data_IF_186452860132
#
_entry.id   IF_186452860132
#
_cell.length_a   1.000
_cell.length_b   1.000
_cell.length_c   1.000
_cell.angle_alpha   90.00
_cell.angle_beta   90.00
_cell.angle_gamma   90.00
#
_symmetry.space_group_name_H-M   'P 1'
#
loop_
_entity.id
_entity.type
_entity.pdbx_description
1 polymer ?
#
# COMPACT_ATOMS: atom_id res chain seq x y z
N UNK A 1 -12.75 -12.79 -38.02
CA UNK A 1 -12.71 -11.97 -37.71
C UNK A 1 -12.38 -10.75 -38.31
N UNK A 2 -12.92 -9.22 -39.40
CA UNK A 2 -11.67 -8.81 -39.66
C UNK A 2 -11.56 -7.57 -38.76
N UNK A 3 -10.20 -6.86 -39.25
CA UNK A 3 -9.74 -5.93 -38.24
C UNK A 3 -10.86 -4.91 -37.82
N UNK A 4 -11.41 -4.71 -38.64
CA UNK A 4 -12.81 -3.78 -38.58
C UNK A 4 -13.65 -3.85 -37.17
N UNK A 5 -14.06 -5.12 -37.52
CA UNK A 5 -15.11 -6.09 -36.39
C UNK A 5 -14.40 -6.16 -35.13
N UNK A 6 -13.76 -6.45 -35.06
CA UNK A 6 -12.18 -6.56 -33.71
C UNK A 6 -12.43 -5.36 -32.83
N UNK A 7 -12.55 -4.07 -33.89
CA UNK A 7 -12.18 -2.99 -33.18
C UNK A 7 -13.67 -2.09 -32.75
N UNK A 8 -14.03 -2.79 -33.43
CA UNK A 8 -15.59 -2.39 -33.45
C UNK A 8 -16.66 -3.22 -31.79
N UNK A 9 -16.26 -4.35 -31.65
CA UNK A 9 -15.96 -5.18 -30.54
C UNK A 9 -15.75 -4.79 -29.57
N UNK A 10 -14.60 -4.21 -29.57
CA UNK A 10 -13.90 -3.66 -28.55
C UNK A 10 -14.14 -2.82 -28.15
N UNK A 11 -14.69 -1.75 -28.86
CA UNK A 11 -15.52 -0.69 -28.56
C UNK A 11 -16.95 -0.15 -27.90
N UNK A 12 -17.60 -1.26 -27.97
CA UNK A 12 -18.77 -1.47 -27.70
C UNK A 12 -18.71 -2.22 -26.24
N UNK A 13 -18.03 -3.44 -26.52
CA UNK A 13 -17.52 -3.99 -25.15
C UNK A 13 -16.89 -3.02 -24.25
N UNK A 14 -16.17 -1.75 -24.63
CA UNK A 14 -15.47 -0.96 -23.69
C UNK A 14 -16.73 -0.12 -23.16
N UNK A 15 -17.49 0.42 -24.11
CA UNK A 15 -18.58 1.10 -23.55
C UNK A 15 -19.88 0.73 -22.32
N UNK A 16 -20.39 -0.60 -22.86
CA UNK A 16 -20.54 -1.72 -21.75
C UNK A 16 -19.88 -2.01 -20.43
N UNK A 17 -19.09 -2.11 -20.50
CA UNK A 17 -18.17 -2.63 -19.45
C UNK A 17 -18.22 -1.07 -18.96
N UNK A 18 -17.65 0.12 -19.62
CA UNK A 18 -17.93 1.37 -18.71
C UNK A 18 -19.34 1.77 -18.33
N UNK A 19 -20.11 1.38 -18.61
CA UNK A 19 -21.30 1.47 -18.24
C UNK A 19 -21.56 0.71 -16.48
N UNK A 20 -21.47 -0.91 -16.88
CA UNK A 20 -21.58 -1.65 -15.73
C UNK A 20 -20.95 -1.52 -14.79
N UNK A 21 -19.38 -0.71 -14.86
CA UNK A 21 -18.69 -0.44 -13.05
C UNK A 21 -19.42 0.67 -12.91
N UNK A 22 -19.74 1.61 -13.85
CA UNK A 22 -20.32 2.60 -13.47
C UNK A 22 -21.76 3.28 -12.44
N UNK A 23 -22.34 1.51 -13.08
CA UNK A 23 -23.68 1.06 -12.32
C UNK A 23 -23.64 0.95 -11.31
N UNK A 24 -22.88 -0.16 -11.16
CA UNK A 24 -22.44 -1.16 -9.77
C UNK A 24 -21.92 -0.21 -8.90
N UNK A 25 -21.25 1.04 -9.12
CA UNK A 25 -20.55 1.75 -8.28
C UNK A 25 -21.52 2.50 -8.13
N UNK A 26 -21.91 3.43 -9.08
CA UNK A 26 -23.11 4.19 -7.91
C UNK A 26 -24.38 4.21 -7.57
N UNK A 27 -24.96 2.74 -8.04
CA UNK A 27 -26.34 1.86 -7.29
C UNK A 27 -25.65 1.55 -5.45
N UNK A 28 -24.12 1.45 -5.61
CA UNK A 28 -24.25 1.29 -4.15
C UNK A 28 -23.17 2.06 -3.19
N UNK A 29 -23.52 3.54 -3.87
CA UNK A 29 -22.40 4.39 -3.11
C UNK A 29 -23.42 5.65 -4.17
N UNK A 30 -24.42 5.92 -3.55
CA UNK A 30 -25.10 7.30 -3.89
C UNK A 30 -24.45 8.77 -3.56
N UNK A 31 -23.04 8.54 -2.62
CA UNK A 31 -22.45 10.00 -2.45
C UNK A 31 -22.19 10.51 -3.24
N UNK A 32 -21.39 9.15 -4.45
CA UNK A 32 -20.68 9.43 -6.20
C UNK A 32 -21.13 10.05 -7.29
N UNK A 33 -20.79 10.98 -7.26
CA UNK A 33 -21.61 11.73 -8.75
C UNK A 33 -21.04 11.14 -9.52
N UNK A 34 -21.60 10.88 -10.95
CA UNK A 34 -20.80 10.49 -12.17
C UNK A 34 -20.16 10.97 -12.81
N UNK A 35 -19.70 12.86 -12.69
CA UNK A 35 -18.45 13.55 -12.87
C UNK A 35 -17.55 13.38 -12.00
N UNK A 36 -17.37 13.06 -10.23
CA UNK A 36 -16.07 13.30 -9.97
C UNK A 36 -15.94 11.57 -10.24
N UNK A 37 -16.66 10.48 -10.77
CA UNK A 37 -16.14 9.20 -10.86
C UNK A 37 -15.25 9.21 -12.16
N UNK A 38 -15.86 9.58 -13.16
CA UNK A 38 -15.03 10.04 -14.70
C UNK A 38 -13.66 10.45 -14.37
N UNK A 39 -13.67 11.53 -13.22
CA UNK A 39 -12.38 12.58 -12.98
C UNK A 39 -10.86 11.41 -12.58
N UNK A 40 -11.98 10.81 -11.59
CA UNK A 40 -10.66 9.77 -10.90
C UNK A 40 -10.14 8.68 -11.59
N UNK A 41 -11.19 7.84 -12.72
CA UNK A 41 -10.22 6.95 -13.47
C UNK A 41 -10.21 7.27 -14.69
N UNK A 42 -8.97 6.72 -15.17
CA UNK A 42 -8.64 6.84 -16.67
C UNK A 42 -9.40 5.56 -17.50
N UNK A 43 -9.64 5.56 -19.01
CA UNK A 43 -10.20 4.51 -19.66
C UNK A 43 -9.83 3.31 -19.19
N UNK A 44 -8.55 2.95 -19.15
CA UNK A 44 -7.45 1.74 -18.71
C UNK A 44 -7.78 1.57 -17.59
N UNK A 45 -7.74 2.16 -16.43
CA UNK A 45 -8.32 1.61 -14.99
C UNK A 45 -9.77 0.93 -14.90
N UNK A 46 -10.32 1.66 -15.25
CA UNK A 46 -11.61 1.47 -15.69
C UNK A 46 -11.89 0.21 -16.49
N UNK A 47 -11.20 -0.42 -17.43
CA UNK A 47 -11.15 -1.55 -17.84
C UNK A 47 -10.49 -2.40 -17.23
N UNK A 48 -9.74 -2.41 -16.31
CA UNK A 48 -8.98 -2.84 -15.34
C UNK A 48 -9.48 -4.05 -14.36
N UNK A 49 -10.47 -2.40 -13.67
CA UNK A 49 -11.40 -3.12 -12.97
C UNK A 49 -12.47 -3.71 -13.70
N UNK A 50 -13.32 -3.49 -14.67
CA UNK A 50 -14.13 -4.25 -15.44
C UNK A 50 -13.58 -5.88 -15.13
N UNK A 51 -12.15 -6.27 -15.55
CA UNK A 51 -11.86 -7.35 -15.59
C UNK A 51 -11.86 -8.07 -14.30
N UNK A 52 -11.51 -7.01 -13.53
CA UNK A 52 -10.84 -8.00 -12.09
C UNK A 52 -12.73 -8.22 -11.63
N UNK A 53 -13.58 -7.40 -11.84
CA UNK A 53 -14.86 -8.06 -11.82
C UNK A 53 -15.53 -9.28 -12.56
N UNK A 54 -15.30 -8.91 -13.93
CA UNK A 54 -15.66 -10.10 -14.31
C UNK A 54 -14.65 -11.57 -13.94
N UNK A 55 -13.65 -11.60 -13.42
CA UNK A 55 -12.97 -12.68 -12.84
C UNK A 55 -13.43 -13.36 -11.62
N UNK A 56 -14.35 -12.73 -11.27
CA UNK A 56 -14.98 -13.06 -9.47
C UNK A 56 -13.98 -12.32 -8.53
N UNK A 57 -12.55 -11.39 -8.69
CA UNK A 57 -11.90 -11.05 -7.87
C UNK A 57 -12.70 -10.28 -6.81
N UNK A 58 -13.65 -9.33 -7.47
CA UNK A 58 -14.42 -8.66 -6.27
C UNK A 58 -16.07 -8.57 -7.19
N UNK A 59 -16.83 -8.50 -6.37
CA UNK A 59 -18.50 -8.48 -6.69
C UNK A 59 -19.23 -7.22 -6.85
N UNK A 60 -18.73 -6.61 -5.62
CA UNK A 60 -19.39 -5.39 -5.15
C UNK A 60 -18.35 -4.42 -4.66
N UNK A 61 -18.31 -3.15 -5.74
CA UNK A 61 -17.62 -2.14 -5.11
C UNK A 61 -18.29 -0.45 -4.62
N UNK A 62 -17.34 -0.46 -3.16
CA UNK A 62 -18.01 0.62 -2.83
C UNK A 62 -17.34 2.29 -2.48
N UNK A 63 -17.67 3.09 -1.90
CA UNK A 63 -17.07 4.23 -1.76
C UNK A 63 -14.84 4.26 -1.30
N UNK A 64 -14.46 5.79 -2.06
CA UNK A 64 -13.60 6.05 -1.32
C UNK A 64 -13.19 5.55 0.13
N UNK A 65 -12.42 4.59 0.80
CA UNK A 65 -12.13 4.83 1.30
C UNK A 65 -11.15 6.28 2.16
N UNK A 66 -10.02 5.99 1.43
CA UNK A 66 -8.75 7.00 1.58
C UNK A 66 -8.47 7.33 0.09
N UNK A 67 -8.54 9.13 0.53
CA UNK A 67 -8.09 9.47 -1.07
C UNK A 67 -6.22 10.12 -0.60
N UNK A 68 -5.38 9.79 -1.11
CA UNK A 68 -3.69 10.39 -1.00
C UNK A 68 -3.43 10.70 -2.09
N UNK A 69 -2.63 11.51 -2.48
CA UNK A 69 -2.03 12.26 -3.26
C UNK A 69 -1.18 11.15 -4.67
N UNK A 70 -1.03 10.12 -4.23
CA UNK A 70 -0.53 9.38 -5.22
C UNK A 70 -1.68 7.93 -5.30
N UNK A 71 -2.16 7.68 -4.33
CA UNK A 71 -3.38 6.62 -4.94
C UNK A 71 -4.48 6.77 -4.19
N UNK A 72 -5.42 6.12 -3.94
CA UNK A 72 -6.89 6.34 -3.82
C UNK A 72 -7.39 4.57 -3.27
N UNK A 73 -7.71 4.60 -1.93
CA UNK A 73 -8.61 3.46 -1.70
C UNK A 73 -9.70 3.25 -1.63
N UNK A 74 -9.98 1.91 -1.90
CA UNK A 74 -11.86 1.93 -2.14
C UNK A 74 -11.92 0.45 -1.65
N UNK A 75 -13.24 0.41 -0.80
CA UNK A 75 -13.96 -0.73 -0.39
C UNK A 75 -14.39 -1.61 -1.35
N UNK A 76 -14.42 -3.06 -1.49
CA UNK A 76 -14.71 -3.74 -2.13
C UNK A 76 -15.15 -5.33 -1.32
N UNK A 77 -16.40 -6.11 -1.73
CA UNK A 77 -16.38 -7.37 -1.09
C UNK A 77 -16.47 -8.50 -2.22
N UNK A 78 -15.91 -9.07 -2.11
CA UNK A 78 -16.09 -10.66 -3.26
C UNK A 78 -17.34 -11.45 -2.65
N UNK A 79 -17.64 -12.34 -3.83
CA UNK A 79 -18.58 -13.36 -4.13
C UNK A 79 -18.93 -14.21 -2.28
N UNK A 80 -18.06 -14.32 -1.54
CA UNK A 80 -18.01 -14.74 -0.34
C UNK A 80 -18.39 -13.33 1.01
N UNK A 81 -18.67 -12.46 0.50
CA UNK A 81 -18.82 -11.62 1.68
C UNK A 81 -17.21 -11.11 2.03
N UNK A 82 -16.23 -11.51 1.63
CA UNK A 82 -14.86 -11.19 2.20
C UNK A 82 -14.85 -9.26 1.62
N UNK A 83 -14.29 -8.63 2.75
CA UNK A 83 -13.89 -7.35 2.60
C UNK A 83 -12.91 -7.29 2.14
N UNK A 84 -12.70 -6.29 0.93
CA UNK A 84 -11.19 -6.18 0.14
C UNK A 84 -10.84 -4.69 -0.42
N UNK A 85 -9.46 -4.14 0.46
CA UNK A 85 -9.41 -3.43 -0.33
C UNK A 85 -8.69 -3.22 -1.33
N UNK A 86 -9.10 -2.13 -2.63
CA UNK A 86 -8.66 -1.98 -3.88
C UNK A 86 -7.86 -0.05 -3.97
N UNK A 87 -6.50 -0.97 -3.93
CA UNK A 87 -5.33 0.49 -4.37
C UNK A 87 -5.22 0.81 -5.19
N UNK A 88 -5.58 1.78 -6.29
CA UNK A 88 -5.55 2.15 -7.27
C UNK A 88 -4.73 3.49 -7.32
N UNK A 89 -3.30 3.63 -7.82
CA UNK A 89 -2.16 4.09 -8.50
C UNK A 89 -3.08 5.36 -9.24
N UNK A 90 -2.73 6.40 -8.73
CA UNK A 90 -2.66 7.98 -9.99
C UNK A 90 -2.13 7.91 -11.07
N UNK A 91 -2.19 7.84 -12.00
CA UNK A 91 -1.61 7.54 -13.46
C UNK A 91 -1.13 9.66 -13.93
N UNK A 92 -1.88 10.30 -13.65
CA UNK A 92 -1.63 11.36 -14.15
C UNK A 92 -0.65 12.09 -13.14
N UNK A 93 -0.01 11.48 -11.87
CA UNK A 93 0.55 12.83 -11.04
C UNK A 93 2.76 12.32 -11.46
N UNK A 94 2.89 13.77 -12.02
CA UNK A 94 4.02 13.52 -12.65
C UNK A 94 5.46 13.90 -11.30
N UNK A 95 4.92 14.60 -10.16
CA UNK A 95 6.28 13.94 -9.01
C UNK A 95 6.42 12.79 -8.25
N UNK A 96 4.98 11.88 -8.53
CA UNK A 96 5.24 10.24 -8.29
C UNK A 96 6.63 9.85 -8.73
N UNK A 97 7.11 9.87 -10.10
CA UNK A 97 8.23 9.56 -10.34
C UNK A 97 9.51 10.35 -9.47
N UNK A 98 9.69 11.34 -9.65
CA UNK A 98 10.86 12.15 -9.10
C UNK A 98 10.97 12.11 -7.65
N UNK A 99 10.01 11.79 -6.53
CA UNK A 99 9.97 11.87 -4.88
C UNK A 99 10.30 10.17 -4.70
N UNK A 100 10.20 8.96 -5.88
CA UNK A 100 10.23 7.57 -6.02
C UNK A 100 11.92 7.02 -6.22
N UNK A 101 12.68 8.16 -6.87
CA UNK A 101 14.00 7.36 -7.61
C UNK A 101 14.56 6.80 -6.66
N UNK A 102 14.50 7.59 -5.32
CA UNK A 102 15.44 7.03 -4.34
C UNK A 102 15.11 5.68 -3.75
N UNK A 103 13.98 5.36 -3.79
CA UNK A 103 13.71 3.46 -3.57
C UNK A 103 13.77 2.81 -4.62
N UNK A 104 13.99 2.96 -5.76
CA UNK A 104 14.72 2.17 -7.37
C UNK A 104 15.73 1.93 -7.52
N UNK A 105 16.45 2.98 -6.66
CA UNK A 105 17.73 3.22 -6.80
C UNK A 105 18.30 1.55 -6.92
N UNK A 106 19.08 1.28 -7.59
CA UNK A 106 19.47 -0.69 -7.81
C UNK A 106 18.55 -1.39 -8.25
N UNK A 107 17.26 -1.07 -8.66
CA UNK A 107 16.17 -1.93 -8.54
C UNK A 107 16.19 -2.17 -10.36
N UNK A 108 16.77 -3.13 -11.01
CA UNK A 108 16.88 -3.68 -12.55
C UNK A 108 15.49 -3.65 -13.43
N UNK A 109 14.48 -4.02 -12.32
CA UNK A 109 13.37 -4.03 -12.96
C UNK A 109 12.81 -2.50 -13.31
N UNK A 110 13.30 -1.36 -12.76
CA UNK A 110 13.21 -0.33 -13.09
C UNK A 110 13.58 0.49 -13.80
N UNK A 111 14.95 0.50 -13.82
CA UNK A 111 15.77 0.18 -15.03
C UNK A 111 15.63 0.69 -16.50
N UNK A 112 14.44 -0.82 -16.02
CA UNK A 112 14.32 -1.61 -18.11
C UNK A 112 13.06 -0.67 -18.37
N UNK A 113 12.23 -0.18 -17.21
CA UNK A 113 10.55 0.87 -17.82
C UNK A 113 11.40 1.98 -18.66
N UNK A 114 11.95 2.66 -18.77
CA UNK A 114 12.54 4.20 -19.52
C UNK A 114 11.71 4.96 -19.42
N UNK A 115 11.29 6.00 -19.61
CA UNK A 115 10.73 7.52 -19.65
C UNK A 115 9.26 7.06 -19.15
N UNK A 116 9.05 6.14 -19.63
CA UNK A 116 6.95 5.66 -19.57
C UNK A 116 6.78 5.79 -17.79
N UNK A 117 6.13 7.08 -17.71
CA UNK A 117 5.23 7.48 -16.14
C UNK A 117 4.20 5.91 -16.03
N UNK A 118 3.23 5.34 -16.97
CA UNK A 118 2.04 4.53 -16.50
C UNK A 118 3.19 3.00 -16.36
N UNK A 119 4.26 2.67 -17.57
CA UNK A 119 4.85 1.70 -16.42
C UNK A 119 5.58 1.34 -15.85
N UNK A 120 6.38 2.67 -14.93
CA UNK A 120 6.99 2.98 -13.81
C UNK A 120 5.50 2.54 -12.93
N UNK A 121 4.87 2.90 -12.97
CA UNK A 121 3.26 2.75 -11.84
C UNK A 121 3.07 1.43 -11.78
N UNK A 122 2.76 1.38 -12.90
CA UNK A 122 2.94 -0.45 -12.84
C UNK A 122 3.43 -1.65 -12.46
N UNK A 123 4.65 -0.83 -12.81
CA UNK A 123 5.94 -1.68 -12.08
C UNK A 123 5.91 -1.65 -10.49
N UNK A 124 5.59 -0.07 -9.81
CA UNK A 124 5.43 -0.05 -8.72
C UNK A 124 4.60 -0.54 -8.08
N UNK A 125 2.98 -0.73 -8.48
CA UNK A 125 1.94 -1.23 -7.98
C UNK A 125 2.29 -2.85 -7.91
N UNK A 126 3.06 -3.45 -8.95
CA UNK A 126 3.63 -4.54 -9.10
C UNK A 126 4.76 -5.09 -7.26
N UNK A 127 5.75 -3.84 -7.00
CA UNK A 127 6.47 -4.30 -6.34
C UNK A 127 5.64 -4.20 -4.89
N UNK A 128 4.85 -3.17 -4.60
CA UNK A 128 3.74 -3.24 -3.76
C UNK A 128 3.24 -4.51 -3.69
N UNK A 129 2.93 -5.36 -4.12
CA UNK A 129 2.05 -7.04 -4.21
C UNK A 129 3.14 -7.80 -3.44
N UNK A 130 4.05 -7.56 -4.05
CA UNK A 130 5.78 -8.28 -3.99
C UNK A 130 6.17 -8.23 -2.20
N UNK A 131 5.87 -6.97 -1.81
CA UNK A 131 6.05 -6.92 -0.38
C UNK A 131 5.52 -7.19 0.52
N UNK A 132 4.08 -7.20 0.07
CA UNK A 132 3.33 -7.46 0.70
C UNK A 132 3.37 -9.22 0.87
N UNK A 133 3.30 -10.28 -0.31
CA UNK A 133 3.57 -10.95 0.03
C UNK A 133 5.39 -11.88 0.62
N UNK A 134 6.14 -10.91 0.50
CA UNK A 134 7.17 -11.33 1.28
C UNK A 134 7.14 -11.06 2.88
N UNK A 135 6.27 -9.72 3.22
CA UNK A 135 5.73 -9.41 4.68
C UNK A 135 4.56 -10.44 5.61
N UNK A 136 3.91 -10.85 4.84
CA UNK A 136 2.60 -11.79 5.20
C UNK A 136 3.52 -12.79 5.09
N UNK A 137 4.03 -13.39 4.67
CA UNK A 137 5.00 -14.93 4.21
C UNK A 137 5.49 -14.69 5.76
N UNK A 138 5.99 -13.84 6.29
CA UNK A 138 7.48 -13.92 7.38
C UNK A 138 6.36 -13.41 8.38
N UNK A 139 5.04 -13.49 8.42
CA UNK A 139 4.06 -13.63 9.65
C UNK A 139 4.27 -11.94 10.02
N UNK A 140 4.25 -10.71 9.21
CA UNK A 140 4.04 -9.61 9.57
C UNK A 140 3.11 -9.19 9.67
N UNK A 141 2.19 -9.07 10.92
CA UNK A 141 0.38 -8.76 10.00
C UNK A 141 0.87 -7.24 9.05
N UNK A 142 0.16 -7.46 8.01
CA UNK A 142 0.04 -6.94 6.79
C UNK A 142 -1.65 -7.04 5.99
N UNK A 143 -1.92 -6.14 5.22
CA UNK A 143 -2.86 -6.77 4.40
C UNK A 143 -2.71 -8.04 3.45
N UNK A 144 -3.12 -8.95 3.73
CA UNK A 144 -3.25 -10.19 2.88
C UNK A 144 -3.13 -9.94 1.48
N UNK A 145 -2.12 -9.88 0.29
CA UNK A 145 -2.53 -9.72 -0.83
C UNK A 145 -2.89 -10.84 -1.52
N UNK A 146 -4.01 -10.24 -2.77
CA UNK A 146 -4.40 -10.57 -3.57
C UNK A 146 -4.55 -11.00 -4.64
N UNK A 147 -4.43 -9.71 -5.54
CA UNK A 147 -3.54 -9.71 -6.60
C UNK A 147 -3.39 -7.92 -7.16
N UNK A 148 -2.78 -7.79 -8.46
CA UNK A 148 -1.97 -6.71 -9.23
C UNK A 148 -2.28 -6.90 -10.45
N UNK A 149 -3.24 -5.90 -10.97
CA UNK A 149 -3.39 -5.84 -12.43
C UNK A 149 -3.18 -4.61 -13.08
N UNK A 150 -2.16 -3.96 -13.72
CA UNK A 150 -1.52 -2.75 -14.06
C UNK A 150 -1.26 -1.72 -12.94
N UNK A 151 -2.36 -0.62 -12.52
CA UNK A 151 -2.04 0.27 -11.34
C UNK A 151 -3.38 -0.26 -10.19
N UNK A 152 -3.94 -0.87 -10.15
CA UNK A 152 -4.60 -1.27 -9.55
C UNK A 152 -4.41 -2.80 -8.49
N UNK A 153 -3.67 -2.50 -7.62
CA UNK A 153 -3.83 -3.72 -6.34
C UNK A 153 -4.78 -3.99 -4.99
N UNK A 154 -5.10 -5.17 -5.53
CA UNK A 154 -6.08 -6.06 -4.43
C UNK A 154 -5.16 -6.53 -3.01
N UNK A 155 -6.04 -6.29 -2.20
CA UNK A 155 -5.53 -6.35 -0.38
C UNK A 155 -7.20 -6.97 0.41
N UNK A 156 -6.80 -7.39 1.10
CA UNK A 156 -8.10 -7.86 2.59
C UNK A 156 -7.81 -6.50 2.72
N UNK A 157 -8.95 -6.30 3.26
CA UNK A 157 -9.26 -4.83 4.22
C UNK A 157 -9.26 -5.14 5.45
N UNK A 158 -8.43 -3.80 6.01
CA UNK A 158 -8.15 -4.06 7.54
C UNK A 158 -9.47 -3.00 8.07
N UNK A 159 -10.48 -3.24 8.33
CA UNK A 159 -11.30 -3.23 8.81
C UNK A 159 -12.81 -4.33 9.44
N UNK A 160 -14.16 -3.46 9.39
CA UNK A 160 -15.01 -3.86 9.77
C UNK A 160 -16.41 -3.29 9.05
N UNK A 161 -17.24 -4.03 8.60
CA UNK A 161 -18.30 -3.16 7.79
C UNK A 161 -18.17 -2.09 6.67
N UNK A 162 -16.71 -1.69 6.19
CA UNK A 162 -16.21 -0.77 5.41
C UNK A 162 -15.82 0.59 5.73
N UNK A 163 -15.69 0.26 6.93
CA UNK A 163 -14.71 1.29 8.22
C UNK A 163 -13.48 0.80 8.47
N UNK A 164 -12.33 1.28 8.23
CA UNK A 164 -10.86 1.17 8.51
C UNK A 164 -10.72 1.28 9.64
N UNK A 165 -9.96 0.24 9.96
CA UNK A 165 -9.09 0.34 11.61
C UNK A 165 -8.52 1.92 11.57
N UNK A 166 -8.16 2.09 12.66
CA UNK A 166 -7.68 3.46 12.90
C UNK A 166 -5.72 3.54 12.62
N UNK A 167 -6.01 4.53 12.26
CA UNK A 167 -4.03 4.76 12.52
C UNK A 167 -3.83 4.71 13.69
N UNK A 168 -2.89 4.62 14.06
CA UNK A 168 -2.36 4.64 15.70
C UNK A 168 -1.82 6.10 15.78
N UNK A 169 -1.74 6.89 14.78
CA UNK A 169 -1.60 8.18 15.16
C UNK A 169 -2.90 8.90 15.40
N UNK A 170 -4.01 8.05 15.14
CA UNK A 170 -5.94 8.15 15.55
C UNK A 170 -6.42 7.72 16.89
N UNK A 171 -5.10 6.97 17.08
CA UNK A 171 -5.44 6.13 18.52
C UNK A 171 -5.27 7.08 19.78
N UNK A 172 -6.08 6.57 20.86
CA UNK A 172 -5.85 7.78 22.15
C UNK A 172 -6.22 6.77 23.57
N UNK A 173 -4.97 5.89 23.50
CA UNK A 173 -4.29 4.60 24.88
C UNK A 173 -3.94 5.08 25.94
N UNK A 174 -3.85 4.21 26.88
CA UNK A 174 -2.59 4.88 27.91
C UNK A 174 -1.22 4.32 27.67
N UNK A 175 -0.26 4.97 28.52
CA UNK A 175 1.32 5.44 28.61
C UNK A 175 2.19 3.24 28.83
N UNK A 176 1.05 2.43 29.52
CA UNK A 176 1.12 1.31 29.62
C UNK A 176 0.69 0.03 28.29
N UNK A 177 -0.43 0.71 27.66
CA UNK A 177 -0.82 0.52 26.50
C UNK A 177 -0.20 0.09 25.01
N UNK A 178 0.44 1.66 25.37
CA UNK A 178 1.15 1.79 24.34
C UNK A 178 2.51 1.55 23.82
N UNK A 179 3.00 1.27 25.49
CA UNK A 179 3.72 0.47 26.06
C UNK A 179 4.47 -1.06 24.79
N UNK A 180 2.63 -2.10 25.14
CA UNK A 180 1.97 -3.15 24.30
C UNK A 180 2.69 -3.23 23.59
N UNK A 181 2.08 -1.91 22.52
CA UNK A 181 2.04 -2.09 20.98
C UNK A 181 3.14 -1.47 20.37
N UNK A 182 4.11 -0.74 21.37
CA UNK A 182 5.80 -0.66 20.84
C UNK A 182 6.20 -2.10 20.83
N UNK A 183 6.21 -2.92 21.81
CA UNK A 183 6.69 -4.54 21.61
C UNK A 183 6.55 -5.26 20.40
N UNK A 184 5.20 -4.84 20.50
CA UNK A 184 4.72 -5.62 19.02
C UNK A 184 5.24 -5.01 17.50
N UNK A 185 5.44 -3.50 17.75
CA UNK A 185 5.93 -3.16 16.47
C UNK A 185 7.37 -3.36 16.49
N UNK A 186 7.87 -2.99 17.54
CA UNK A 186 9.65 -3.68 17.40
C UNK A 186 9.97 -4.98 16.78
N UNK A 187 9.06 -5.72 17.26
CA UNK A 187 9.06 -7.64 17.06
C UNK A 187 8.09 -7.64 15.70
N UNK A 188 7.50 -6.82 15.10
CA UNK A 188 6.97 -6.74 13.80
C UNK A 188 7.94 -6.44 12.94
N UNK A 189 9.14 -4.85 13.19
CA UNK A 189 10.09 -5.04 12.76
C UNK A 189 11.41 -5.57 12.21
N UNK A 190 11.26 -6.50 13.22
CA UNK A 190 12.98 -7.91 13.54
C UNK A 190 12.10 -8.87 12.23
N UNK A 191 10.93 -9.63 12.23
CA UNK A 191 10.29 -10.23 11.38
C UNK A 191 10.15 -9.82 10.22
N UNK A 192 10.04 -8.47 10.01
CA UNK A 192 10.05 -7.92 8.56
C UNK A 192 11.65 -7.50 7.68
N UNK A 193 12.42 -7.42 8.90
CA UNK A 193 14.29 -7.03 8.24
C UNK A 193 14.75 -8.94 8.27
N UNK A 194 14.63 -9.74 9.63
CA UNK A 194 15.02 -10.87 9.70
C UNK A 194 14.81 -11.70 8.31
N UNK A 195 13.44 -12.11 8.67
CA UNK A 195 12.93 -12.95 7.98
C UNK A 195 12.07 -13.32 6.51
N UNK A 196 11.70 -11.81 6.45
CA UNK A 196 11.49 -11.23 4.64
C UNK A 196 12.56 -10.51 4.32
N UNK A 197 13.39 -10.16 4.61
CA UNK A 197 14.65 -9.58 4.31
C UNK A 197 14.16 -7.68 3.70
N UNK A 198 13.41 -7.46 4.39
CA UNK A 198 12.70 -6.03 3.60
C UNK A 198 13.11 -5.04 4.98
N UNK A 199 12.86 -3.51 4.74
CA UNK A 199 12.94 -2.74 5.35
C UNK A 199 11.67 -2.03 4.90
N UNK A 200 10.89 -1.66 5.89
CA UNK A 200 9.45 -0.98 5.51
C UNK A 200 9.86 0.52 4.45
N UNK A 201 10.74 0.98 4.96
CA UNK A 201 11.56 2.48 4.19
C UNK A 201 10.27 3.73 4.35
N UNK A 202 9.40 3.72 4.87
CA UNK A 202 8.53 4.52 5.38
C UNK A 202 7.82 4.83 6.24
N UNK A 203 7.91 3.65 7.81
CA UNK A 203 7.82 3.21 8.54
C UNK A 203 7.07 4.36 9.62
N UNK A 204 6.21 4.83 10.12
CA UNK A 204 5.47 5.83 10.93
C UNK A 204 3.78 5.55 11.56
N UNK A 205 3.37 6.27 12.64
CA UNK A 205 1.96 6.25 13.00
C UNK A 205 1.32 6.71 11.99
N UNK A 206 1.52 6.79 10.61
CA UNK A 206 0.55 7.21 9.60
C UNK A 206 0.90 5.93 8.82
N UNK A 207 1.19 4.73 9.15
CA UNK A 207 1.38 3.55 8.31
C UNK A 207 1.30 2.49 9.17
N UNK A 208 0.80 2.54 10.38
CA UNK A 208 0.39 1.52 11.18
C UNK A 208 -1.10 1.68 11.42
N UNK A 209 -1.84 0.69 11.37
CA UNK A 209 -3.21 0.44 12.23
C UNK A 209 -2.87 -0.07 12.94
N UNK A 210 -4.26 0.33 14.40
CA UNK A 210 -3.81 -0.23 15.50
C UNK A 210 -5.72 -0.14 15.87
N UNK A 211 -6.32 -1.35 15.82
CA UNK A 211 -7.96 -1.41 15.95
C UNK A 211 -7.39 -1.63 17.46
N UNK A 212 -7.13 -1.88 18.31
CA UNK A 212 -6.66 -2.51 19.92
C UNK A 212 -5.82 -2.27 20.16
N UNK A 213 -5.43 -1.91 21.85
CA UNK A 213 -4.05 -2.25 22.64
C UNK A 213 -3.01 -3.21 22.24
N UNK A 214 -3.52 -4.40 21.72
CA UNK A 214 -2.89 -5.76 21.14
C UNK A 214 -2.82 -6.25 19.76
N UNK A 215 -3.10 -5.06 18.62
CA UNK A 215 -3.28 -5.49 17.91
C UNK A 215 -2.48 -4.32 16.60
N UNK A 216 -1.30 -4.78 15.90
CA UNK A 216 -0.87 -3.52 15.00
C UNK A 216 -1.06 -4.18 13.30
N UNK A 217 -1.21 -3.33 12.50
CA UNK A 217 -0.50 -3.69 10.82
C UNK A 217 -0.18 -3.18 10.13
N UNK A 218 1.21 -3.07 9.27
CA UNK A 218 1.97 -2.68 8.74
C UNK A 218 0.74 -2.40 7.53
N UNK A 219 1.01 -1.15 6.75
CA UNK A 219 0.54 -0.69 5.89
C UNK A 219 1.14 0.19 4.88
N UNK A 220 1.00 0.16 3.27
CA UNK A 220 1.74 0.88 2.39
C UNK A 220 3.32 0.37 1.88
N UNK A 221 3.51 -0.89 2.37
CA UNK A 221 5.10 -1.36 1.56
C UNK A 221 4.69 -1.21 0.21
N UNK A 222 4.62 -0.07 -0.34
CA UNK A 222 5.03 0.70 -1.74
C UNK A 222 6.51 1.27 -1.35
N UNK A 223 6.99 1.68 -0.54
CA UNK A 223 8.38 2.15 -0.77
C UNK A 223 9.55 1.46 -0.24
N UNK A 224 9.09 -0.17 0.39
CA UNK A 224 10.12 -1.06 1.19
C UNK A 224 10.88 -1.07 0.07
N UNK A 225 12.22 -1.99 0.21
CA UNK A 225 13.24 -2.01 0.23
C UNK A 225 14.07 -3.14 0.75
N UNK A 226 14.17 -3.97 -0.06
CA UNK A 226 15.32 -5.62 0.33
C UNK A 226 16.12 -4.66 0.86
N UNK A 227 16.69 -5.17 2.14
CA UNK A 227 18.24 -5.04 2.95
C UNK A 227 19.10 -4.58 2.47
N UNK A 228 19.46 -5.25 1.30
CA UNK A 228 20.47 -5.34 0.46
C UNK A 228 20.76 -4.37 -0.82
N UNK A 229 19.55 -3.22 -0.31
CA UNK A 229 19.37 -1.87 -1.40
C UNK A 229 20.59 -0.90 -1.01
N UNK A 230 20.99 -0.42 -2.05
CA UNK A 230 21.29 1.21 -1.61
C UNK A 230 20.77 1.99 -0.74
N UNK A 231 21.32 2.66 0.08
CA UNK A 231 20.40 3.54 1.27
C UNK A 231 19.39 2.40 1.94
N UNK A 232 19.59 0.97 1.94
CA UNK A 232 18.68 0.51 3.09
C UNK A 232 19.01 1.06 4.30
N UNK A 233 20.42 1.03 5.18
CA UNK A 233 20.65 1.29 6.69
C UNK A 233 20.16 2.24 7.14
N UNK A 234 20.15 3.38 6.04
CA UNK A 234 19.40 4.87 5.83
C UNK A 234 17.73 4.77 6.32
N UNK A 235 17.37 4.27 5.48
CA UNK A 235 15.98 3.84 5.46
C UNK A 235 15.53 3.02 6.88
N UNK A 236 16.43 1.82 7.35
CA UNK A 236 15.88 1.57 8.77
C UNK A 236 16.36 2.53 9.58
N UNK A 237 17.53 3.10 9.62
CA UNK A 237 17.86 4.01 10.64
C UNK A 237 16.54 4.69 10.96
N UNK A 238 16.07 5.68 9.88
CA UNK A 238 15.11 6.66 9.28
C UNK A 238 13.70 5.61 10.14
N UNK A 239 13.34 4.78 9.47
CA UNK A 239 12.15 3.73 10.52
C UNK A 239 12.23 3.92 11.75
N UNK A 240 13.01 3.44 12.44
CA UNK A 240 13.52 2.65 13.53
C UNK A 240 13.12 4.23 14.59
N UNK A 241 13.74 5.70 14.18
CA UNK A 241 13.61 6.82 14.58
C UNK A 241 12.15 7.10 14.54
N UNK A 242 11.57 7.26 13.42
CA UNK A 242 9.98 7.78 13.80
C UNK A 242 9.37 7.17 14.52
N UNK A 243 9.20 5.29 14.55
CA UNK A 243 8.42 4.79 15.69
C UNK A 243 9.05 4.90 16.85
N UNK A 244 10.51 5.09 17.40
CA UNK A 244 11.14 5.44 18.78
C UNK A 244 10.37 6.46 19.33
N UNK A 245 10.30 7.91 17.99
CA UNK A 245 10.15 9.37 18.84
C UNK A 245 8.21 9.41 19.01
N UNK A 246 7.70 8.90 18.31
CA UNK A 246 6.26 8.58 18.39
C UNK A 246 5.82 7.99 19.69
N UNK A 247 6.05 6.83 20.07
CA UNK A 247 5.76 6.02 21.36
C UNK A 247 6.77 7.02 22.56
N UNK A 248 7.63 7.40 22.51
CA UNK A 248 8.55 8.64 23.47
C UNK A 248 7.50 9.48 23.64
N UNK A 249 6.83 10.04 22.97
CA UNK A 249 5.85 10.97 22.80
C UNK A 249 4.27 10.76 23.61
N UNK A 250 4.35 9.43 23.34
CA UNK A 250 3.07 8.25 24.14
C UNK A 250 3.61 8.02 25.66
N UNK A 251 4.47 8.02 26.21
CA UNK A 251 5.33 8.22 27.57
C UNK A 251 5.61 6.69 27.73
N UNK A 252 6.01 6.37 26.41
CA UNK A 252 6.87 4.39 26.32
C UNK A 252 8.33 5.06 26.86
N UNK A 253 8.68 4.41 27.75
CA UNK A 253 10.47 3.93 27.82
C UNK A 253 10.89 2.92 26.34
N UNK A 254 11.47 3.78 25.72
CA UNK A 254 11.56 3.27 24.62
C UNK A 254 13.38 2.80 24.00
N UNK A 255 13.85 1.53 23.19
CA UNK A 255 14.77 1.23 23.35
C UNK A 255 15.19 2.28 22.48
N UNK A 256 16.93 2.31 22.65
CA UNK A 256 17.76 3.31 21.73
C UNK A 256 17.80 2.58 20.97
N UNK A 257 17.74 3.34 19.36
CA UNK A 257 17.16 3.16 18.13
C UNK A 257 18.30 2.47 17.49
N UNK A 258 19.81 3.19 18.24
CA UNK A 258 21.10 2.65 17.41
C UNK A 258 21.71 1.39 18.08
N UNK A 259 21.41 1.37 18.75
CA UNK A 259 21.49 -0.24 19.58
C UNK A 259 20.24 -1.09 18.89
N UNK A 260 19.47 -1.10 18.55
CA UNK A 260 18.19 -1.69 17.79
C UNK A 260 18.98 -1.65 16.55
N UNK A 261 19.17 -0.59 15.90
CA UNK A 261 20.35 -0.95 14.21
C UNK A 261 21.33 -1.87 14.91
N UNK A 262 22.02 -1.60 15.79
CA UNK A 262 22.90 -2.58 15.80
C UNK A 262 22.84 -4.45 15.91
N UNK A 263 21.94 -4.69 16.62
CA UNK A 263 20.88 -5.24 16.79
C UNK A 263 20.65 -6.18 15.41
N UNK A 264 19.91 -5.71 14.70
CA UNK A 264 19.29 -5.62 13.34
C UNK A 264 20.78 -5.85 12.26
N UNK A 265 21.22 -5.10 11.91
CA UNK A 265 22.19 -5.06 10.84
C UNK A 265 23.52 -5.61 11.29
N UNK A 266 23.88 -6.01 12.47
CA UNK A 266 25.38 -6.03 13.06
C UNK A 266 26.28 -4.63 12.40
N UNK A 267 25.99 -3.90 11.92
CA UNK A 267 26.67 -2.58 11.83
C UNK A 267 26.51 -1.52 12.18
N UNK A 268 27.32 -0.83 12.47
CA UNK A 268 27.52 0.66 12.99
C UNK A 268 26.48 1.78 12.06
N UNK A 269 25.80 1.98 13.08
CA UNK A 269 24.65 3.24 12.75
C UNK A 269 25.16 3.74 11.65
N UNK A 270 24.64 4.58 10.57
CA UNK A 270 24.94 5.42 9.57
C UNK A 270 25.34 7.09 10.81
N UNK A 271 26.73 7.61 10.46
CA UNK A 271 26.37 8.97 11.30
C UNK A 271 26.02 9.90 11.09
N UNK A 272 25.25 10.33 9.85
CA UNK A 272 24.20 11.52 9.46
C UNK A 272 23.25 10.71 8.59
N UNK A 273 21.95 11.08 8.82
CA UNK A 273 20.86 10.48 8.34
C UNK A 273 20.96 11.71 6.55
N UNK A 274 21.64 11.29 6.00
CA UNK A 274 21.52 12.27 4.68
C UNK A 274 20.17 12.14 4.09
N UNK A 275 19.60 13.57 3.70
CA UNK A 275 18.59 14.28 3.48
C UNK A 275 18.10 13.12 2.22
N UNK A 276 17.24 12.45 1.99
CA UNK A 276 16.39 11.56 1.29
C UNK A 276 15.57 12.32 0.54
#
# INVERSE_FOLDING_TARGET
>A
MSYDEDRVYRRVFRREALTEIKNRMLEKDASLESSAFEEVFDKMTLMILYELIRRGVFSDFYGVISAGKESRIYHAKNAKGEELAVKIYLVNNTEFRKNRMIYVAGDHNFQRVGSSLRKFIYSWARRELRNLELAYNAGVPVPKPYTVEGNVLVMSFLGVDGVRYPLLRETSYTADEYAGLYGLVIEYIRRLYNDSGLIHGDLSEYNIMAPDPRTVYFIDLSQSVLRDTPYAEILLMRDLRNVSRFFESRGVDVLDERELFVELTGKDPPSELTPI
#
